data_IF_098320396071
#
_entry.id   IF_098320396071
#
_cell.length_a   1.000
_cell.length_b   1.000
_cell.length_c   1.000
_cell.angle_alpha   90.00
_cell.angle_beta   90.00
_cell.angle_gamma   90.00
#
_symmetry.space_group_name_H-M   'P 1'
#
loop_
_entity.id
_entity.type
_entity.pdbx_description
1 polymer ?
#
# COMPACT_ATOMS: atom_id res chain seq x y z
N UNK A 1 4.36 8.37 14.12
CA UNK A 1 4.48 9.28 13.39
C UNK A 1 3.50 8.42 12.33
N UNK A 2 2.73 9.62 11.96
CA UNK A 2 1.63 9.01 10.76
C UNK A 2 1.91 8.73 9.13
N UNK A 3 1.40 7.98 9.00
CA UNK A 3 2.08 7.86 7.79
C UNK A 3 1.03 7.60 6.65
N UNK A 4 0.60 8.26 5.35
CA UNK A 4 -0.20 7.77 4.27
C UNK A 4 0.17 7.12 3.07
N UNK A 5 -0.18 6.04 2.58
CA UNK A 5 0.61 5.68 1.17
C UNK A 5 -1.12 5.43 0.09
N UNK A 6 -0.13 6.25 -1.10
CA UNK A 6 -1.43 6.16 -1.79
C UNK A 6 -0.93 5.35 -2.95
N UNK A 7 -1.29 4.24 -3.43
CA UNK A 7 -0.92 3.21 -4.62
C UNK A 7 -0.81 1.92 -3.76
N UNK A 8 -1.56 0.55 -4.07
CA UNK A 8 -1.02 -0.78 -3.20
C UNK A 8 -0.67 -1.58 -4.10
N UNK A 9 0.20 -0.92 -4.90
CA UNK A 9 0.88 -2.04 -6.02
C UNK A 9 2.02 -2.54 -5.24
N UNK A 10 2.67 -3.57 -5.92
CA UNK A 10 3.66 -4.28 -4.69
C UNK A 10 4.77 -3.05 -4.08
N UNK A 11 5.04 -2.33 -4.35
CA UNK A 11 5.92 -0.95 -3.55
C UNK A 11 5.00 -0.40 -3.03
N UNK A 12 3.68 -0.48 -3.00
CA UNK A 12 3.40 0.82 -2.19
C UNK A 12 3.32 0.17 -0.64
N UNK A 13 2.70 -1.23 -1.44
CA UNK A 13 2.15 -2.25 0.08
C UNK A 13 3.04 -2.93 0.50
N UNK A 14 4.38 -2.77 -0.33
CA UNK A 14 5.18 -3.47 0.58
C UNK A 14 6.00 -2.68 1.45
N UNK A 15 6.17 -1.63 1.53
CA UNK A 15 6.67 -0.38 2.08
C UNK A 15 5.47 -0.15 3.24
N UNK A 16 4.35 0.25 3.25
CA UNK A 16 3.54 -0.13 3.64
C UNK A 16 3.45 -0.88 4.70
N UNK A 17 3.69 -2.33 4.70
CA UNK A 17 3.89 -3.10 5.90
C UNK A 17 4.90 -2.62 6.42
N UNK A 18 6.56 -2.60 5.80
CA UNK A 18 7.35 -2.50 6.41
C UNK A 18 7.80 -0.74 7.32
N UNK A 19 6.51 -0.35 6.96
CA UNK A 19 6.88 1.02 8.34
C UNK A 19 6.11 0.96 9.23
N UNK A 20 4.76 0.16 8.97
CA UNK A 20 3.62 -0.18 9.75
C UNK A 20 4.73 -1.33 10.85
N UNK A 21 5.67 -1.36 11.12
CA UNK A 21 6.53 -2.16 11.90
C UNK A 21 7.00 -0.63 12.89
N UNK A 22 6.51 0.36 12.81
CA UNK A 22 7.19 1.18 13.50
C UNK A 22 6.55 2.39 13.63
N UNK A 23 5.97 2.74 12.40
CA UNK A 23 4.99 3.77 12.37
C UNK A 23 3.25 3.17 12.19
N UNK A 24 2.40 4.72 12.16
CA UNK A 24 1.46 4.24 12.10
C UNK A 24 0.64 4.52 10.67
N UNK A 25 0.34 3.45 10.37
CA UNK A 25 0.31 3.67 8.50
C UNK A 25 -1.35 3.87 8.07
N UNK A 26 -1.91 4.44 6.76
CA UNK A 26 -2.91 4.44 6.53
C UNK A 26 -2.74 4.14 4.52
N UNK A 27 -2.89 3.22 4.62
CA UNK A 27 -2.87 2.51 3.06
C UNK A 27 -3.93 3.07 2.22
N UNK A 28 -3.73 3.32 1.35
CA UNK A 28 -5.24 3.84 0.45
C UNK A 28 -4.89 3.29 -1.34
N UNK A 29 -5.89 2.70 -1.34
CA UNK A 29 -6.03 2.50 -3.18
C UNK A 29 -7.50 2.65 -3.43
N UNK A 30 -7.39 3.01 -4.62
CA UNK A 30 -8.90 3.21 -5.12
C UNK A 30 -10.07 2.04 -5.52
N UNK A 31 -8.87 0.69 -5.65
CA UNK A 31 -9.58 -0.29 -5.67
C UNK A 31 -9.76 -0.97 -4.63
N UNK A 32 -11.47 -0.97 -4.51
CA UNK A 32 -11.92 -1.17 -3.14
C UNK A 32 -11.96 -2.67 -3.21
N UNK A 33 -11.72 -3.73 -4.32
CA UNK A 33 -11.36 -5.20 -4.04
C UNK A 33 -10.38 -5.45 -3.03
N UNK A 34 -9.55 -4.74 -3.47
CA UNK A 34 -7.89 -4.74 -3.25
C UNK A 34 -8.01 -4.66 -1.81
N UNK A 35 -8.92 -3.15 -1.31
CA UNK A 35 -8.67 -3.20 0.54
C UNK A 35 -9.59 -3.94 0.89
N UNK A 36 -10.51 -4.50 0.43
CA UNK A 36 -11.42 -5.55 0.98
C UNK A 36 -10.44 -6.56 1.38
N UNK A 37 -9.49 -7.25 0.24
CA UNK A 37 -8.70 -8.27 0.68
C UNK A 37 -7.76 -8.00 1.75
N UNK A 38 -7.19 -6.71 1.50
CA UNK A 38 -6.17 -6.80 2.83
C UNK A 38 -6.21 -6.26 4.38
N UNK A 39 -7.90 -5.68 4.40
CA UNK A 39 -8.59 -5.52 5.32
C UNK A 39 -8.62 -6.93 6.04
N UNK A 40 -8.91 -7.79 5.20
CA UNK A 40 -9.42 -9.49 5.87
C UNK A 40 -8.08 -10.53 5.77
N UNK A 41 -6.87 -9.70 5.59
CA UNK A 41 -5.17 -10.46 5.55
C UNK A 41 -5.51 -11.21 4.27
N UNK A 42 -6.40 -10.71 3.16
CA UNK A 42 -5.12 -11.20 2.16
C UNK A 42 -4.57 -10.74 0.91
N UNK A 43 -3.94 -11.11 0.61
CA UNK A 43 -2.69 -10.38 -0.39
C UNK A 43 -3.43 -10.56 -1.85
N UNK A 44 -3.39 -9.30 -2.45
CA UNK A 44 -3.93 -9.28 -4.00
C UNK A 44 -2.38 -9.47 -4.16
N UNK A 45 -1.62 -9.20 -4.42
CA UNK A 45 -0.04 -9.71 -4.78
C UNK A 45 0.26 -11.41 -4.81
N UNK A 46 1.04 -12.01 -5.23
CA UNK A 46 1.30 -13.08 -5.54
C UNK A 46 2.80 -12.94 -5.00
N UNK A 47 2.98 -12.68 -3.80
CA UNK A 47 4.58 -12.67 -2.80
C UNK A 47 4.29 -13.10 -1.85
N UNK A 48 5.44 -14.07 -1.80
CA UNK A 48 5.22 -14.66 0.10
C UNK A 48 5.10 -14.08 0.84
N UNK A 49 6.75 -12.72 1.08
CA UNK A 49 7.18 -11.97 1.75
C UNK A 49 6.03 -11.15 2.39
N UNK A 50 4.92 -10.62 1.43
CA UNK A 50 3.55 -9.88 1.96
C UNK A 50 2.76 -10.62 2.40
N UNK A 51 2.58 -12.07 1.78
CA UNK A 51 1.44 -12.55 2.48
C UNK A 51 2.18 -12.91 4.09
N UNK A 52 3.09 -13.11 4.34
CA UNK A 52 3.80 -13.48 5.86
C UNK A 52 3.72 -12.13 6.58
N UNK A 53 3.95 -10.96 6.10
CA UNK A 53 3.67 -9.73 6.89
C UNK A 53 2.39 -9.71 7.04
N UNK A 54 1.17 -9.89 6.46
CA UNK A 54 -0.13 -9.64 6.33
C UNK A 54 -0.76 -10.51 7.56
N UNK A 55 0.42 -11.21 7.65
CA UNK A 55 -0.12 -12.34 8.96
C UNK A 55 -0.11 -11.99 10.35
N UNK A 56 0.79 -11.21 10.51
CA UNK A 56 1.28 -10.39 11.43
C UNK A 56 0.33 -9.52 12.20
N UNK A 57 0.31 -9.81 13.47
CA UNK A 57 -0.71 -8.60 14.04
C UNK A 57 -0.06 -7.27 14.74
N UNK A 58 1.17 -7.37 14.49
CA UNK A 58 1.80 -6.74 15.51
C UNK A 58 2.19 -4.90 14.77
N UNK A 59 1.62 -5.00 13.39
CA UNK A 59 1.87 -4.54 12.66
C UNK A 59 0.66 -2.87 12.55
N UNK A 60 0.70 -1.92 12.78
CA UNK A 60 -0.16 -0.59 12.62
C UNK A 60 -0.44 -0.13 11.79
N UNK A 61 -1.19 -0.80 10.39
CA UNK A 61 -1.38 -0.60 9.22
C UNK A 61 -2.75 -0.68 9.39
N UNK A 62 -3.62 0.38 8.39
CA UNK A 62 -4.84 0.50 8.18
C UNK A 62 -5.24 0.38 6.95
N UNK A 63 -5.66 -0.10 5.76
CA UNK A 63 -6.15 0.02 4.84
C UNK A 63 -7.66 0.44 4.19
N UNK A 64 -7.32 1.50 3.41
CA UNK A 64 -9.26 1.99 3.48
C UNK A 64 -9.20 2.49 1.72
N UNK A 65 -10.00 2.56 1.32
CA UNK A 65 -10.41 3.23 -0.48
C UNK A 65 -10.97 5.12 0.09
N UNK A 66 -11.07 5.67 1.12
CA UNK A 66 -11.68 6.80 1.15
C UNK A 66 -10.02 7.52 1.08
N UNK A 67 -10.30 8.63 0.13
CA UNK A 67 -8.97 9.24 -0.26
C UNK A 67 -8.90 10.26 0.70
N UNK A 68 -10.43 11.24 0.94
CA UNK A 68 -9.87 12.23 2.10
C UNK A 68 -9.58 11.47 3.37
N UNK A 69 -10.26 10.40 3.96
CA UNK A 69 -9.08 9.89 5.06
C UNK A 69 -7.88 9.55 4.81
N UNK A 70 -7.76 9.12 4.23
CA UNK A 70 -6.11 8.52 3.73
C UNK A 70 -5.42 10.11 3.90
N UNK A 71 -5.61 11.52 3.20
CA UNK A 71 -5.42 12.46 3.09
C UNK A 71 -5.02 13.32 4.19
N UNK A 72 -6.08 12.88 5.42
CA UNK A 72 -5.91 13.83 6.48
C UNK A 72 -5.64 12.90 7.59
N UNK A 73 -5.22 11.53 7.53
CA UNK A 73 -4.28 11.17 8.76
C UNK A 73 -3.00 11.21 8.39
N UNK A 74 -2.11 11.32 7.65
CA UNK A 74 -0.97 11.33 7.68
C UNK A 74 -0.07 12.27 7.81
N UNK A 75 1.07 12.71 8.28
CA UNK A 75 1.89 13.75 8.48
C UNK A 75 2.32 13.57 7.26
N UNK A 76 3.11 12.39 6.94
CA UNK A 76 3.72 12.31 5.86
C UNK A 76 2.85 11.84 4.47
N UNK A 77 3.01 11.88 3.51
CA UNK A 77 2.04 11.71 2.36
C UNK A 77 3.35 11.03 1.47
N UNK A 78 2.81 9.47 0.82
CA UNK A 78 3.87 8.90 0.49
C UNK A 78 3.45 8.00 -0.87
N UNK A 79 3.15 8.60 -2.33
CA UNK A 79 2.38 8.31 -3.52
C UNK A 79 3.46 7.63 -4.08
N UNK A 80 3.13 6.07 -4.18
CA UNK A 80 3.33 5.23 -4.80
C UNK A 80 2.84 4.96 -6.28
N UNK A 81 3.58 5.56 -7.28
CA UNK A 81 3.08 4.81 -8.60
C UNK A 81 2.65 3.49 -8.95
N UNK A 82 2.02 3.14 -9.88
CA UNK A 82 1.60 1.98 -10.42
C UNK A 82 2.62 1.43 -10.50
N UNK A 83 3.03 0.07 -10.58
CA UNK A 83 4.83 -0.51 -11.18
C UNK A 83 4.34 -1.91 -12.19
N UNK A 84 2.59 -1.62 -12.10
CA UNK A 84 2.46 -2.56 -13.26
C UNK A 84 2.44 -2.16 -14.83
N UNK A 85 3.86 -1.15 -14.67
CA UNK A 85 4.33 -0.72 -16.06
C UNK A 85 4.96 -1.48 -16.59
N UNK A 86 4.02 -1.86 -18.24
CA UNK A 86 4.89 -2.28 -19.29
C UNK A 86 5.95 -1.80 -20.20
N UNK A 87 7.23 -2.71 -19.96
CA UNK A 87 8.34 -2.47 -20.12
C UNK A 87 8.77 -2.39 -21.95
N UNK A 88 7.35 -2.87 -22.47
CA UNK A 88 7.85 -2.42 -23.68
C UNK A 88 7.36 -0.79 -23.65
N UNK A 89 6.74 -0.14 -22.90
CA UNK A 89 6.37 1.05 -23.16
C UNK A 89 7.27 1.95 -22.86
N UNK A 90 8.09 1.35 -22.06
CA UNK A 90 9.03 2.32 -21.39
C UNK A 90 10.34 3.13 -21.98
N UNK A 91 10.05 3.05 -21.74
CA UNK A 91 10.75 4.04 -22.06
C UNK A 91 10.84 4.59 -21.80
N UNK A 92 9.99 4.52 -21.47
CA UNK A 92 9.27 5.25 -20.99
C UNK A 92 10.12 5.89 -20.29
N UNK A 93 9.78 5.87 -20.67
CA UNK A 93 9.70 6.47 -20.45
C UNK A 93 9.92 7.10 -19.75
N UNK A 94 10.33 6.98 -19.99
CA UNK A 94 10.11 7.39 -19.32
C UNK A 94 10.44 8.37 -18.94
N UNK A 95 10.32 7.84 -19.04
CA UNK A 95 9.90 8.76 -19.45
C UNK A 95 9.58 8.92 -18.98
#
# INVERSE_FOLDING_TARGET
>A
MKISVFGLGYVGLANSLLLAQKEQVKAYDIVEEKITMLQNGISPIEDKEVHEFLKRDDLNVEFTSNFTDAVNFGDYLIIATPTDYDEKKNYFNTS
#
